data_IF_022665397936
#
_entry.id   IF_022665397936
#
_cell.length_a   1.000
_cell.length_b   1.000
_cell.length_c   1.000
_cell.angle_alpha   90.00
_cell.angle_beta   90.00
_cell.angle_gamma   90.00
#
_symmetry.space_group_name_H-M   'P 1'
#
loop_
_entity.id
_entity.type
_entity.pdbx_description
1 polymer ?
#
# COMPACT_ATOMS: atom_id res chain seq x y z
N UNK A 1 8.83 -11.77 57.83
CA UNK A 1 9.09 -10.33 57.23
C UNK A 1 9.54 -11.26 55.43
N UNK A 2 8.65 -10.61 54.52
CA UNK A 2 9.33 -11.51 53.42
C UNK A 2 9.98 -10.25 52.59
N UNK A 3 11.27 -10.60 52.20
CA UNK A 3 12.61 -9.72 51.73
C UNK A 3 11.95 -8.96 50.35
N UNK A 4 12.11 -7.85 50.17
CA UNK A 4 11.78 -6.84 49.48
C UNK A 4 12.26 -7.11 47.83
N UNK A 5 13.52 -7.65 47.78
CA UNK A 5 13.85 -8.91 46.68
C UNK A 5 13.27 -9.60 46.53
N UNK A 6 12.07 -10.45 47.23
CA UNK A 6 11.46 -11.39 46.57
C UNK A 6 10.05 -10.83 46.22
N UNK A 7 9.62 -9.61 46.60
CA UNK A 7 8.43 -9.15 46.09
C UNK A 7 8.50 -8.42 44.39
N UNK A 8 10.15 -8.48 44.32
CA UNK A 8 10.94 -7.74 43.04
C UNK A 8 10.59 -8.67 42.23
N UNK A 9 10.63 -9.86 42.35
CA UNK A 9 11.07 -11.21 41.40
C UNK A 9 9.88 -11.69 41.12
N UNK A 10 8.94 -11.48 41.84
CA UNK A 10 7.17 -12.18 41.68
C UNK A 10 6.70 -11.11 40.84
N UNK A 11 6.68 -9.75 40.78
CA UNK A 11 6.27 -8.49 39.93
C UNK A 11 6.59 -8.87 39.04
N UNK A 12 8.17 -8.96 38.49
CA UNK A 12 8.98 -9.01 37.44
C UNK A 12 8.31 -10.40 36.74
N UNK A 13 8.22 -11.21 37.21
CA UNK A 13 7.85 -12.67 36.84
C UNK A 13 6.11 -12.41 36.38
N UNK A 14 5.50 -12.00 37.43
CA UNK A 14 3.92 -11.45 36.70
C UNK A 14 4.19 -10.97 35.27
N UNK A 15 4.44 -9.86 35.65
CA UNK A 15 4.60 -9.00 34.54
C UNK A 15 5.49 -9.40 33.48
N UNK A 16 6.08 -10.58 33.14
CA UNK A 16 6.86 -11.58 31.93
C UNK A 16 5.55 -12.49 31.87
N UNK A 17 4.54 -12.81 32.64
CA UNK A 17 3.70 -13.51 32.27
C UNK A 17 2.82 -13.41 31.99
N UNK A 18 2.63 -12.05 32.40
CA UNK A 18 1.15 -11.19 31.87
C UNK A 18 1.48 -10.81 29.95
N UNK A 19 2.98 -9.97 30.12
CA UNK A 19 3.02 -9.70 28.57
C UNK A 19 3.28 -10.96 27.28
N UNK A 20 3.77 -11.86 28.04
CA UNK A 20 3.62 -13.64 27.10
C UNK A 20 2.22 -14.04 27.25
N UNK A 21 1.57 -14.03 27.72
CA UNK A 21 -0.20 -14.15 27.61
C UNK A 21 -0.53 -12.92 26.93
N UNK A 22 -0.45 -11.77 26.67
CA UNK A 22 -0.89 -10.72 25.99
C UNK A 22 -0.60 -11.29 24.59
N UNK A 23 0.77 -11.67 24.32
CA UNK A 23 1.49 -12.42 23.34
C UNK A 23 0.98 -13.31 22.26
N UNK A 24 0.55 -13.97 23.34
CA UNK A 24 0.07 -15.80 22.54
C UNK A 24 -1.41 -15.64 22.53
N UNK A 25 -1.82 -14.24 23.54
CA UNK A 25 -3.12 -14.54 23.22
C UNK A 25 -3.59 -13.53 21.76
N UNK A 26 -2.81 -12.61 21.51
CA UNK A 26 -2.88 -12.05 20.05
C UNK A 26 -2.29 -12.57 19.03
N UNK A 27 -1.36 -13.26 19.22
CA UNK A 27 -0.90 -14.56 18.37
C UNK A 27 -1.80 -15.39 17.96
N UNK A 28 -2.52 -15.92 19.15
CA UNK A 28 -4.08 -16.79 18.76
C UNK A 28 -5.07 -16.73 18.42
N UNK A 29 -5.04 -15.16 18.50
CA UNK A 29 -6.25 -14.53 17.69
C UNK A 29 -6.18 -14.01 16.43
N UNK A 30 -4.96 -14.22 15.77
CA UNK A 30 -4.52 -13.46 14.63
C UNK A 30 -4.21 -14.74 13.76
N UNK A 31 -3.53 -16.09 14.54
CA UNK A 31 -3.79 -17.42 14.09
C UNK A 31 -5.16 -18.15 13.65
N UNK A 32 -6.65 -17.81 14.22
CA UNK A 32 -7.77 -17.92 14.37
C UNK A 32 -8.59 -17.30 13.59
N UNK A 33 -8.61 -16.11 13.18
CA UNK A 33 -9.36 -15.00 12.47
C UNK A 33 -10.04 -15.60 11.07
N UNK A 34 -11.00 -16.55 11.12
CA UNK A 34 -11.86 -16.50 10.09
C UNK A 34 -12.20 -15.54 9.38
N UNK A 35 -11.49 -14.87 8.61
CA UNK A 35 -12.13 -13.86 7.87
C UNK A 35 -13.71 -13.71 7.25
N UNK A 36 -14.57 -12.89 7.75
CA UNK A 36 -15.88 -13.05 7.23
C UNK A 36 -16.11 -13.15 5.94
N UNK A 37 -15.23 -13.00 5.14
CA UNK A 37 -15.60 -13.06 3.65
C UNK A 37 -13.60 -13.42 2.49
N UNK A 38 -13.84 -14.29 1.58
CA UNK A 38 -12.99 -14.44 1.13
C UNK A 38 -12.63 -13.36 -0.03
N UNK A 39 -11.60 -13.25 -0.93
CA UNK A 39 -11.26 -12.46 -2.11
C UNK A 39 -12.59 -12.34 -3.15
N UNK A 40 -12.72 -13.73 -3.62
CA UNK A 40 -14.22 -13.68 -4.46
C UNK A 40 -15.26 -13.05 -4.19
N UNK A 41 -16.04 -14.06 -2.86
CA UNK A 41 -16.83 -12.56 -2.56
C UNK A 41 -16.94 -11.31 -2.42
N UNK A 42 -15.82 -11.04 -2.25
CA UNK A 42 -15.27 -9.31 -1.92
C UNK A 42 -15.78 -9.01 -3.72
N UNK A 43 -15.04 -9.23 -4.33
CA UNK A 43 -15.11 -9.04 -5.83
C UNK A 43 -16.70 -9.00 -6.39
N UNK A 44 -17.13 -10.37 -5.69
CA UNK A 44 -18.53 -10.35 -6.23
C UNK A 44 -19.79 -9.64 -5.85
N UNK A 45 -19.19 -9.52 -4.24
CA UNK A 45 -20.19 -7.95 -3.82
C UNK A 45 -20.13 -6.64 -4.69
N UNK A 46 -19.00 -6.18 -4.77
CA UNK A 46 -18.72 -5.09 -5.53
C UNK A 46 -18.83 -4.81 -7.35
N UNK A 47 -18.84 -6.49 -7.71
CA UNK A 47 -18.82 -6.34 -8.72
C UNK A 47 -19.66 -5.62 -9.85
N UNK A 48 -21.15 -4.89 -9.45
CA UNK A 48 -21.29 -4.15 -10.59
C UNK A 48 -21.33 -3.02 -10.70
N UNK A 49 -20.82 -2.39 -9.16
CA UNK A 49 -20.06 -0.74 -9.73
C UNK A 49 -18.15 -0.91 -9.98
N UNK A 50 -17.85 -1.97 -9.94
CA UNK A 50 -16.35 -2.37 -10.02
C UNK A 50 -16.50 -2.31 -11.89
N UNK A 51 -17.72 -3.12 -12.49
CA UNK A 51 -17.97 -2.82 -13.60
C UNK A 51 -18.04 -1.52 -14.65
N UNK A 52 -18.58 -0.55 -13.90
CA UNK A 52 -19.47 0.74 -14.02
C UNK A 52 -18.01 1.44 -14.05
N UNK A 53 -17.46 1.47 -13.36
CA UNK A 53 -15.71 1.83 -12.98
C UNK A 53 -15.06 1.51 -14.35
N UNK A 54 -14.44 0.10 -13.98
CA UNK A 54 -13.87 0.14 -15.92
C UNK A 54 -14.28 0.66 -16.86
N UNK A 55 -15.66 0.88 -16.87
CA UNK A 55 -16.63 1.18 -18.03
C UNK A 55 -16.06 2.71 -18.10
N UNK A 56 -16.27 3.20 -17.11
CA UNK A 56 -16.17 4.82 -16.66
C UNK A 56 -14.31 5.05 -17.32
N UNK A 57 -13.79 3.50 -16.50
CA UNK A 57 -12.12 4.23 -17.50
C UNK A 57 -12.28 4.50 -18.91
N UNK A 58 -12.35 3.07 -19.40
CA UNK A 58 -12.37 3.23 -20.85
C UNK A 58 -12.82 4.01 -21.50
N UNK A 59 -13.82 5.00 -21.33
CA UNK A 59 -14.57 5.92 -21.81
C UNK A 59 -13.91 7.43 -21.63
N UNK A 60 -13.03 7.53 -20.22
CA UNK A 60 -12.48 8.62 -20.04
C UNK A 60 -11.09 8.62 -21.12
N UNK A 61 -10.46 7.45 -21.48
CA UNK A 61 -9.24 7.89 -21.91
C UNK A 61 -9.46 7.50 -23.82
N UNK A 62 -10.48 8.11 -23.67
CA UNK A 62 -10.90 7.90 -25.30
C UNK A 62 -10.30 9.51 -26.10
N UNK A 63 -10.08 9.24 -26.92
CA UNK A 63 -8.88 10.89 -27.04
C UNK A 63 -8.90 10.69 -28.78
N UNK A 64 -8.94 12.14 -29.95
CA UNK A 64 -8.10 12.11 -30.93
C UNK A 64 -7.26 12.03 -31.18
N UNK A 65 -6.22 11.84 -29.86
CA UNK A 65 -4.65 11.57 -30.29
C UNK A 65 -4.88 10.03 -30.13
N UNK A 66 -4.45 9.48 -31.39
CA UNK A 66 -4.13 8.30 -31.91
C UNK A 66 -3.38 7.37 -30.31
N UNK A 67 -2.08 7.74 -30.09
CA UNK A 67 -1.04 7.53 -29.03
C UNK A 67 -1.98 7.38 -27.88
N UNK A 68 -2.77 8.48 -27.31
CA UNK A 68 -3.19 8.17 -26.05
C UNK A 68 -4.07 6.95 -25.78
N UNK A 69 -5.30 6.28 -27.03
CA UNK A 69 -6.16 6.08 -26.93
C UNK A 69 -5.03 4.28 -26.49
N UNK A 70 -3.86 4.10 -27.58
CA UNK A 70 -3.20 3.23 -27.73
C UNK A 70 -2.65 2.99 -25.78
N UNK A 71 -1.50 3.74 -26.08
CA UNK A 71 -1.22 3.55 -24.62
C UNK A 71 -1.99 3.43 -23.69
N UNK A 72 -3.31 4.16 -23.55
CA UNK A 72 -4.00 4.36 -22.20
C UNK A 72 -4.98 2.42 -22.93
N UNK A 73 -4.87 2.32 -23.09
CA UNK A 73 -5.42 0.54 -23.75
C UNK A 73 -4.34 -0.42 -22.94
N UNK A 74 -3.50 0.10 -23.59
CA UNK A 74 -2.13 -0.82 -22.92
C UNK A 74 -2.32 -1.24 -21.66
N UNK A 75 -2.00 -0.10 -20.81
CA UNK A 75 -1.75 -0.05 -19.19
C UNK A 75 -3.08 -0.55 -18.62
N UNK A 76 -4.53 0.27 -19.26
CA UNK A 76 -5.60 -0.75 -18.56
C UNK A 76 -5.34 -2.32 -18.72
N UNK A 77 -5.45 -2.94 -20.23
CA UNK A 77 -5.06 -3.90 -20.46
C UNK A 77 -4.00 -4.57 -19.32
N UNK A 78 -3.33 -4.23 -18.95
CA UNK A 78 -1.90 -4.64 -18.04
C UNK A 78 -2.78 -5.62 -16.99
N UNK A 79 -3.90 -5.29 -16.31
CA UNK A 79 -4.23 -5.73 -15.08
C UNK A 79 -4.53 -5.09 -14.18
N UNK A 80 -4.84 -5.54 -12.97
CA UNK A 80 -4.23 -5.04 -11.52
C UNK A 80 -5.61 -5.63 -10.98
N UNK A 81 -5.04 -5.38 -9.25
CA UNK A 81 -5.99 -6.09 -8.45
C UNK A 81 -7.38 -4.34 -8.21
N UNK A 82 -7.05 -3.58 -8.92
CA UNK A 82 -7.80 -2.77 -8.51
C UNK A 82 -8.78 -2.06 -7.30
N UNK A 83 -7.45 -2.55 -6.16
CA UNK A 83 -7.71 -2.17 -4.67
C UNK A 83 -7.80 -1.32 -4.57
N UNK A 84 -7.60 0.18 -4.86
CA UNK A 84 -8.08 1.34 -4.41
C UNK A 84 -9.28 1.56 -4.72
N UNK A 85 -9.65 1.54 -6.03
CA UNK A 85 -11.36 1.94 -6.40
C UNK A 85 -11.81 0.46 -5.67
N UNK A 86 -11.95 -0.33 -5.34
CA UNK A 86 -12.97 -1.46 -4.82
C UNK A 86 -13.05 -1.11 -3.17
N UNK A 87 -11.73 -0.24 -2.44
CA UNK A 87 -11.86 -0.04 -1.21
C UNK A 87 -12.83 1.54 -1.38
N UNK A 88 -12.85 2.06 -1.81
CA UNK A 88 -13.68 3.43 -2.60
C UNK A 88 -15.33 3.38 -2.48
N UNK A 89 -15.19 2.04 -3.63
CA UNK A 89 -16.68 1.53 -3.67
C UNK A 89 -16.90 0.60 -2.45
N UNK A 90 -16.49 0.00 -1.54
CA UNK A 90 -16.86 -0.59 -0.46
C UNK A 90 -16.92 0.13 0.77
N UNK A 91 -16.40 1.20 0.86
CA UNK A 91 -16.35 2.20 2.03
C UNK A 91 -17.89 3.10 1.52
N UNK A 92 -18.43 3.69 -0.21
CA UNK A 92 -19.57 4.52 0.37
C UNK A 92 -20.88 3.70 -0.14
N UNK A 93 -20.51 2.39 -0.36
CA UNK A 93 -21.76 1.35 0.04
C UNK A 93 -22.16 0.94 1.58
N UNK A 94 -21.31 0.49 2.31
CA UNK A 94 -20.84 0.57 3.70
C UNK A 94 -21.13 1.99 4.29
N UNK A 95 -21.35 3.22 3.54
CA UNK A 95 -22.35 4.08 4.13
C UNK A 95 -23.58 4.55 3.37
N UNK A 96 -24.35 3.94 2.76
CA UNK A 96 -25.46 3.06 1.88
C UNK A 96 -25.49 4.52 0.99
N UNK A 97 -24.66 4.68 -0.15
CA UNK A 97 -24.50 5.85 -0.99
C UNK A 97 -25.37 4.77 -2.12
N UNK A 98 -26.54 5.67 -2.69
CA UNK A 98 -27.18 5.23 -3.69
C UNK A 98 -27.12 5.62 -5.02
N UNK A 99 -26.48 6.69 -5.06
CA UNK A 99 -25.96 7.73 -6.18
C UNK A 99 -24.92 6.32 -6.76
N UNK A 100 -24.46 7.41 -8.36
CA UNK A 100 -23.39 6.88 -9.01
C UNK A 100 -22.12 7.50 -8.51
N UNK A 101 -21.92 8.84 -8.34
CA UNK A 101 -21.21 9.66 -7.59
C UNK A 101 -20.18 9.18 -6.99
N UNK A 102 -20.02 7.81 -6.25
CA UNK A 102 -19.11 7.22 -6.08
C UNK A 102 -18.14 6.14 -7.08
N UNK A 103 -18.30 6.09 -8.15
CA UNK A 103 -17.93 5.61 -9.27
C UNK A 103 -16.97 6.32 -10.56
N UNK A 104 -17.45 7.71 -9.90
CA UNK A 104 -16.72 8.69 -10.52
C UNK A 104 -15.57 8.73 -9.62
N UNK A 105 -15.71 8.84 -8.51
CA UNK A 105 -14.27 9.29 -7.31
C UNK A 105 -13.56 7.70 -7.82
N UNK A 106 -14.09 6.27 -7.49
CA UNK A 106 -12.98 5.17 -7.57
C UNK A 106 -12.26 5.56 -9.12
N UNK A 107 -12.89 5.68 -10.02
CA UNK A 107 -12.00 6.60 -11.44
C UNK A 107 -11.37 7.52 -11.14
N UNK A 108 -11.35 8.40 -10.74
CA UNK A 108 -10.18 9.70 -11.20
C UNK A 108 -9.13 8.86 -9.48
N UNK A 109 -9.44 8.18 -8.98
CA UNK A 109 -8.03 7.78 -7.71
C UNK A 109 -7.40 6.47 -8.73
N UNK A 110 -8.07 5.78 -9.29
CA UNK A 110 -7.43 4.50 -10.17
C UNK A 110 -6.79 5.56 -11.03
N UNK A 111 -7.27 6.82 -11.67
CA UNK A 111 -6.50 7.41 -12.78
C UNK A 111 -5.07 8.13 -12.23
N UNK A 112 -5.25 8.74 -10.82
CA UNK A 112 -4.32 9.05 -10.33
C UNK A 112 -3.26 8.11 -10.24
N UNK A 113 -3.53 7.07 -9.48
CA UNK A 113 -2.76 5.62 -9.75
C UNK A 113 -1.75 5.53 -11.03
N UNK A 114 -3.21 5.12 -11.92
CA UNK A 114 -2.51 4.93 -12.70
C UNK A 114 -1.08 5.34 -13.63
N UNK A 115 -0.91 7.25 -13.88
CA UNK A 115 -0.79 8.14 -14.18
C UNK A 115 0.32 8.43 -13.14
N UNK A 116 1.04 7.64 -11.78
CA UNK A 116 2.13 7.70 -11.32
C UNK A 116 3.08 6.59 -11.31
N UNK A 117 2.18 5.15 -11.42
CA UNK A 117 2.95 4.05 -12.55
C UNK A 117 4.06 4.24 -13.59
N UNK A 118 2.71 5.18 -14.58
CA UNK A 118 3.35 5.44 -16.10
C UNK A 118 4.71 6.37 -15.58
N UNK A 119 4.88 7.39 -14.59
CA UNK A 119 6.31 8.35 -14.32
C UNK A 119 6.77 7.67 -13.77
N UNK A 120 6.46 6.55 -12.70
CA UNK A 120 7.72 5.86 -11.54
C UNK A 120 8.33 4.90 -12.66
N UNK A 121 7.59 4.32 -13.50
CA UNK A 121 8.27 3.43 -14.85
C UNK A 121 9.28 4.14 -15.14
N UNK A 122 8.90 5.30 -15.67
CA UNK A 122 10.54 6.00 -16.18
C UNK A 122 11.78 6.73 -15.31
N UNK A 123 11.13 6.90 -14.34
CA UNK A 123 12.05 7.13 -12.68
C UNK A 123 12.70 6.27 -12.35
N UNK A 124 12.28 4.84 -11.90
CA UNK A 124 13.30 3.93 -11.79
C UNK A 124 14.02 3.04 -13.09
N UNK A 125 13.55 3.26 -14.41
CA UNK A 125 14.04 2.69 -15.60
C UNK A 125 13.26 1.34 -15.65
N UNK A 126 12.56 1.63 -15.65
CA UNK A 126 12.04 0.09 -15.39
C UNK A 126 11.38 -0.71 -16.56
N UNK A 127 11.79 -1.92 -16.84
CA UNK A 127 11.33 -2.67 -18.29
C UNK A 127 10.37 -3.06 -18.18
N UNK A 128 9.90 -4.07 -16.57
CA UNK A 128 8.54 -5.24 -16.64
C UNK A 128 8.06 -4.99 -15.70
N UNK A 129 6.81 -4.71 -15.24
CA UNK A 129 5.72 -4.40 -14.87
C UNK A 129 4.76 -5.65 -14.89
N UNK A 130 4.19 -6.62 -13.70
CA UNK A 130 3.32 -7.66 -13.64
C UNK A 130 3.57 -8.52 -14.85
N UNK A 131 4.68 -9.00 -15.43
CA UNK A 131 5.43 -9.85 -16.49
C UNK A 131 5.22 -9.37 -17.86
N UNK A 132 4.65 -8.33 -17.80
CA UNK A 132 4.97 -7.01 -19.42
C UNK A 132 5.59 -6.48 -19.45
N UNK A 133 6.30 -5.64 -20.63
CA UNK A 133 6.99 -4.46 -20.57
C UNK A 133 5.97 -3.69 -20.10
N UNK A 134 7.04 -2.47 -19.69
CA UNK A 134 6.46 -1.89 -19.14
C UNK A 134 5.88 -0.28 -20.82
N UNK A 135 5.17 0.68 -20.18
CA UNK A 135 4.84 1.66 -21.01
C UNK A 135 5.70 2.32 -21.79
N UNK A 136 7.11 2.68 -21.02
CA UNK A 136 8.32 3.50 -21.39
C UNK A 136 9.00 2.50 -21.94
N UNK A 137 9.10 1.35 -22.21
CA UNK A 137 9.81 0.19 -22.54
C UNK A 137 9.52 0.15 -24.20
N UNK A 138 8.26 -0.07 -24.61
CA UNK A 138 7.03 0.19 -25.25
C UNK A 138 7.24 1.77 -26.23
N UNK A 139 6.82 2.29 -25.91
CA UNK A 139 6.53 3.56 -26.11
C UNK A 139 7.25 4.64 -26.13
N UNK A 140 8.51 4.60 -25.71
CA UNK A 140 9.33 5.59 -24.80
C UNK A 140 9.27 6.30 -23.59
N UNK A 141 10.28 6.50 -22.87
CA UNK A 141 10.26 8.02 -21.95
C UNK A 141 9.02 9.00 -22.06
N UNK A 142 9.13 9.64 -23.22
CA UNK A 142 8.45 10.39 -23.37
C UNK A 142 7.12 10.36 -23.70
N UNK A 143 6.50 9.50 -24.30
CA UNK A 143 4.87 8.70 -24.30
C UNK A 143 4.24 8.74 -22.93
N UNK A 144 5.40 8.03 -22.30
CA UNK A 144 4.87 7.64 -20.33
C UNK A 144 4.50 8.78 -19.93
N UNK A 145 5.53 9.59 -19.98
CA UNK A 145 5.10 11.32 -19.31
C UNK A 145 3.89 11.81 -20.21
N UNK A 146 4.02 11.76 -21.57
CA UNK A 146 2.86 12.64 -21.33
C UNK A 146 1.46 12.12 -21.14
N UNK A 147 1.17 10.98 -21.79
CA UNK A 147 0.28 9.78 -21.38
C UNK A 147 -0.25 10.02 -19.61
N UNK A 148 0.92 9.80 -19.08
CA UNK A 148 0.46 9.89 -17.88
C UNK A 148 -0.24 10.96 -17.24
N UNK A 149 0.44 12.53 -17.69
CA UNK A 149 0.23 13.76 -17.44
C UNK A 149 -1.45 14.05 -18.44
N UNK A 150 -1.94 13.00 -19.51
CA UNK A 150 -3.15 13.22 -19.71
C UNK A 150 -3.90 12.47 -18.93
N UNK A 151 -3.79 11.46 -18.04
CA UNK A 151 -4.31 10.37 -17.18
C UNK A 151 -4.72 11.16 -16.02
N UNK A 152 -3.64 11.96 -15.80
CA UNK A 152 -3.69 12.35 -14.43
C UNK A 152 -4.99 13.88 -14.67
N UNK A 153 -4.69 14.79 -15.56
CA UNK A 153 -5.39 16.14 -15.63
C UNK A 153 -6.73 15.28 -16.24
N UNK A 154 -6.73 13.98 -17.02
CA UNK A 154 -8.13 13.46 -16.91
C UNK A 154 -9.37 13.29 -15.09
N UNK A 155 -7.91 12.58 -14.53
CA UNK A 155 -8.89 12.76 -13.07
C UNK A 155 -9.35 13.76 -12.51
N UNK A 156 -8.30 14.76 -12.54
CA UNK A 156 -9.03 16.66 -12.10
C UNK A 156 -10.27 16.92 -13.07
N UNK A 157 -10.48 16.75 -14.14
CA UNK A 157 -11.83 16.96 -14.95
C UNK A 157 -13.03 15.77 -14.61
N UNK A 158 -12.50 14.56 -14.21
CA UNK A 158 -13.78 13.74 -13.49
C UNK A 158 -13.52 14.55 -11.76
N UNK A 159 -12.85 14.78 -11.03
CA UNK A 159 -13.26 15.48 -9.48
C UNK A 159 -13.77 16.72 -9.90
N UNK A 160 -14.08 17.35 -10.77
CA UNK A 160 -14.64 18.88 -11.01
C UNK A 160 -16.29 18.16 -11.03
N UNK A 161 -16.79 17.33 -12.50
CA UNK A 161 -17.82 16.96 -12.15
C UNK A 161 -19.07 16.19 -10.92
N UNK A 162 -17.78 16.21 -9.64
CA UNK A 162 -19.18 15.79 -8.47
C UNK A 162 -19.33 17.00 -7.95
N UNK A 163 -18.70 18.53 -7.62
CA UNK A 163 -19.38 19.83 -7.79
C UNK A 163 -18.99 20.25 -5.99
N UNK A 164 -17.95 19.14 -5.74
CA UNK A 164 -17.33 19.29 -4.52
C UNK A 164 -15.76 19.69 -4.33
N UNK A 165 -15.62 20.88 -3.56
CA UNK A 165 -14.66 21.78 -3.26
C UNK A 165 -14.11 20.88 -2.16
N UNK A 166 -14.74 20.01 -1.39
CA UNK A 166 -14.18 19.33 -0.18
C UNK A 166 -13.29 18.13 -0.74
N UNK A 167 -14.21 17.65 -1.89
CA UNK A 167 -13.38 16.22 -2.17
C UNK A 167 -11.94 16.53 -3.25
N UNK A 168 -12.37 17.95 -3.75
CA UNK A 168 -10.81 18.58 -4.25
C UNK A 168 -9.62 18.83 -3.74
N UNK A 169 -10.26 19.85 -2.92
CA UNK A 169 -9.37 20.33 -1.93
C UNK A 169 -8.54 18.56 -1.21
N UNK A 170 -8.77 17.61 -0.69
CA UNK A 170 -8.59 16.32 -0.08
C UNK A 170 -7.36 16.08 -1.03
N UNK A 171 -7.69 15.49 -2.29
CA UNK A 171 -7.25 14.91 -3.76
C UNK A 171 -6.15 16.01 -4.05
N UNK A 172 -6.19 17.06 -4.36
CA UNK A 172 -5.31 18.01 -4.40
C UNK A 172 -4.07 17.71 -3.36
N UNK A 173 -4.31 18.08 -1.81
CA UNK A 173 -3.30 17.87 -0.61
C UNK A 173 -2.45 16.47 -1.00
N UNK A 174 -3.63 15.49 -0.95
CA UNK A 174 -2.91 13.80 -1.64
C UNK A 174 -1.87 14.00 -2.45
N UNK A 175 -2.12 14.75 -3.23
CA UNK A 175 -1.33 14.35 -4.80
C UNK A 175 -0.29 15.21 -4.59
N UNK A 176 0.30 16.39 -3.78
CA UNK A 176 1.41 17.00 -3.46
C UNK A 176 1.79 15.93 -2.58
N UNK A 177 1.64 15.73 -1.86
CA UNK A 177 1.85 14.83 -0.36
C UNK A 177 2.36 13.67 -1.19
N UNK A 178 1.76 12.97 -2.45
CA UNK A 178 2.81 11.86 -2.87
C UNK A 178 3.67 12.43 -3.80
N UNK A 179 3.51 13.50 -4.44
CA UNK A 179 4.52 14.18 -5.44
C UNK A 179 5.41 13.89 -3.89
N UNK A 180 5.54 15.23 -3.49
CA UNK A 180 7.20 15.24 -2.29
C UNK A 180 7.57 13.59 -1.88
N UNK A 181 6.87 12.31 -1.29
CA UNK A 181 7.26 11.47 -1.12
C UNK A 181 7.77 10.78 -2.29
N UNK A 182 7.33 10.69 -3.90
CA UNK A 182 8.38 10.74 -4.94
C UNK A 182 9.81 11.01 -4.31
N UNK A 183 10.10 12.28 -4.43
CA UNK A 183 10.75 13.34 -3.95
C UNK A 183 12.08 13.11 -3.17
N UNK A 184 11.04 12.38 -2.10
CA UNK A 184 11.69 11.90 -0.83
C UNK A 184 12.16 10.60 -0.78
N UNK A 185 11.61 9.51 -1.54
CA UNK A 185 12.24 8.74 -1.85
C UNK A 185 13.30 8.29 -2.93
N UNK A 186 13.43 9.37 -3.68
CA UNK A 186 14.58 9.64 -4.47
C UNK A 186 15.64 10.07 -3.57
N UNK A 187 15.64 11.22 -3.02
CA UNK A 187 16.32 11.41 -1.74
C UNK A 187 17.11 10.23 -1.01
N UNK A 188 15.88 9.16 -0.53
CA UNK A 188 16.79 8.49 0.28
C UNK A 188 17.23 7.33 -0.64
N UNK A 189 16.98 6.58 -1.89
CA UNK A 189 17.71 5.86 -2.41
C UNK A 189 19.83 5.63 -1.80
N UNK A 190 20.13 4.81 -1.53
CA UNK A 190 21.34 4.97 -1.74
C UNK A 190 21.78 5.89 -0.29
N UNK A 191 21.17 5.80 0.61
CA UNK A 191 21.10 6.49 1.56
C UNK A 191 21.32 5.41 2.71
N UNK A 192 22.22 5.10 3.31
CA UNK A 192 22.01 3.73 4.53
C UNK A 192 21.83 4.48 5.66
N UNK A 193 22.11 5.98 5.93
CA UNK A 193 21.57 6.10 7.42
C UNK A 193 20.17 6.53 7.63
N UNK A 194 19.10 6.04 6.24
CA UNK A 194 17.30 6.14 6.29
C UNK A 194 17.24 5.37 7.20
N UNK A 195 16.37 5.94 8.36
CA UNK A 195 15.93 5.83 9.91
C UNK A 195 14.64 5.15 9.43
N UNK A 196 13.84 4.19 10.57
CA UNK A 196 12.37 3.48 10.01
C UNK A 196 11.44 4.62 10.35
N UNK A 197 11.80 5.69 10.48
CA UNK A 197 10.91 6.73 10.81
C UNK A 197 10.99 7.70 9.26
N UNK A 198 11.57 7.93 8.40
CA UNK A 198 12.09 8.05 7.06
C UNK A 198 11.35 7.57 6.26
N UNK A 199 11.71 5.97 6.72
CA UNK A 199 11.41 4.85 5.54
C UNK A 199 9.75 4.71 5.45
N UNK A 200 9.12 5.01 7.15
CA UNK A 200 7.33 5.17 7.10
C UNK A 200 6.95 6.27 6.41
N UNK A 201 7.16 7.43 6.93
CA UNK A 201 7.00 8.80 5.65
C UNK A 201 7.22 8.41 4.26
N UNK A 202 8.03 8.10 3.85
CA UNK A 202 7.88 7.57 2.28
C UNK A 202 7.09 6.96 1.67
N UNK A 203 7.05 5.39 2.66
CA UNK A 203 5.62 4.75 2.15
C UNK A 203 4.00 5.28 2.31
N UNK A 204 3.74 6.22 3.65
CA UNK A 204 2.76 7.08 3.64
C UNK A 204 2.94 7.78 2.59
N UNK A 205 3.36 8.62 2.25
CA UNK A 205 3.48 9.49 1.04
C UNK A 205 3.20 9.06 0.02
N UNK A 206 3.71 7.82 -0.32
CA UNK A 206 3.70 7.54 -1.86
C UNK A 206 2.72 6.30 -1.78
N UNK A 207 2.43 5.86 -1.24
CA UNK A 207 1.56 4.36 -1.30
C UNK A 207 0.03 4.64 -0.01
N UNK A 208 0.38 5.26 0.88
CA UNK A 208 -0.58 4.90 2.19
C UNK A 208 -1.81 5.96 1.63
N UNK A 209 -1.29 7.13 1.17
CA UNK A 209 -2.06 8.52 1.01
C UNK A 209 -3.42 8.57 0.14
N UNK A 210 -2.68 7.73 -1.08
CA UNK A 210 -4.13 7.61 -2.06
C UNK A 210 -5.02 6.46 -1.67
N UNK A 211 -4.72 5.20 -0.55
CA UNK A 211 -4.96 4.73 0.05
C UNK A 211 -6.21 5.29 1.13
N UNK A 212 -5.61 6.18 1.92
CA UNK A 212 -6.13 7.09 2.95
C UNK A 212 -7.63 8.00 2.25
N UNK A 213 -7.37 8.32 1.01
CA UNK A 213 -8.11 9.33 0.29
C UNK A 213 -9.33 8.59 -0.31
N UNK A 214 -8.54 7.44 -0.74
CA UNK A 214 -9.66 6.72 -1.72
C UNK A 214 -11.52 6.45 -0.04
N UNK A 215 -10.87 6.09 0.54
CA UNK A 215 -12.14 5.81 1.61
C UNK A 215 -12.66 7.33 2.08
N UNK A 216 -11.96 8.19 2.27
CA UNK A 216 -12.37 9.37 2.65
C UNK A 216 -13.10 10.09 1.61
N UNK A 217 -12.78 10.06 0.76
CA UNK A 217 -13.59 10.62 -0.55
C UNK A 217 -15.15 10.15 -0.44
N UNK A 218 -14.96 8.82 -0.46
CA UNK A 218 -15.97 7.87 0.05
C UNK A 218 -17.41 8.38 1.06
N UNK A 219 -17.05 8.73 2.13
CA UNK A 219 -17.06 9.34 3.61
C UNK A 219 -17.51 10.71 3.32
N UNK A 220 -16.90 12.15 2.27
CA UNK A 220 -17.27 13.12 2.06
C UNK A 220 -18.52 12.93 1.24
N UNK A 221 -18.75 12.30 -0.05
CA UNK A 221 -19.74 11.95 -0.93
C UNK A 221 -21.04 11.47 0.08
N UNK A 222 -20.88 10.68 0.87
CA UNK A 222 -21.80 10.40 2.04
C UNK A 222 -22.38 11.27 2.80
N UNK A 223 -21.61 12.63 2.93
CA UNK A 223 -21.60 13.70 3.76
C UNK A 223 -21.80 13.43 5.58
N UNK A 224 -21.28 12.17 5.54
CA UNK A 224 -20.83 11.36 6.85
C UNK A 224 -20.52 12.32 7.87
N UNK A 225 -20.92 12.32 9.00
CA UNK A 225 -19.95 13.06 10.14
C UNK A 225 -18.61 13.04 10.36
N UNK A 226 -17.92 13.57 10.86
CA UNK A 226 -16.65 13.95 11.63
C UNK A 226 -15.96 12.55 11.88
N UNK A 227 -16.46 11.92 12.78
CA UNK A 227 -15.95 10.65 13.27
C UNK A 227 -16.06 9.37 12.30
N UNK A 228 -16.96 9.03 11.37
CA UNK A 228 -16.75 8.23 9.95
C UNK A 228 -15.76 8.77 9.31
N UNK A 229 -15.77 10.08 8.66
CA UNK A 229 -15.02 10.22 7.65
C UNK A 229 -13.54 9.98 8.17
N UNK A 230 -13.44 10.64 9.44
CA UNK A 230 -12.08 10.25 10.48
C UNK A 230 -11.75 8.79 10.53
N UNK A 231 -12.55 7.74 10.61
CA UNK A 231 -12.59 6.17 10.92
C UNK A 231 -12.25 6.18 9.15
N UNK A 232 -12.91 6.34 8.17
CA UNK A 232 -12.58 5.92 6.94
C UNK A 232 -11.11 6.58 6.42
N UNK A 233 -10.50 7.81 6.92
CA UNK A 233 -9.81 8.12 6.43
C UNK A 233 -8.40 7.12 6.93
N UNK A 234 -8.47 6.92 8.49
CA UNK A 234 -7.56 6.12 9.12
C UNK A 234 -7.53 4.61 8.90
N UNK A 235 -8.73 4.28 8.14
CA UNK A 235 -7.94 3.12 7.57
C UNK A 235 -8.07 2.97 6.48
N UNK A 236 -7.96 3.99 5.28
CA UNK A 236 -7.39 3.67 4.06
C UNK A 236 -5.70 3.93 4.39
N UNK A 237 -5.28 5.01 5.59
CA UNK A 237 -3.81 5.02 5.96
C UNK A 237 -3.49 3.65 6.44
N UNK A 238 -4.18 2.83 7.48
CA UNK A 238 -3.37 1.98 7.93
C UNK A 238 -3.60 0.67 7.01
N UNK A 239 -4.24 0.63 5.96
CA UNK A 239 -4.31 -0.20 5.36
C UNK A 239 -3.47 -0.15 3.80
N UNK A 240 -2.86 1.06 3.63
CA UNK A 240 -1.93 1.78 2.39
C UNK A 240 -0.79 1.37 3.41
N UNK A 241 -0.53 1.38 4.05
CA UNK A 241 0.68 0.83 5.02
C UNK A 241 0.91 -0.52 5.11
N UNK A 242 0.04 -1.15 5.84
CA UNK A 242 -0.10 -2.66 5.51
C UNK A 242 0.58 -3.17 4.36
N UNK A 243 -0.25 -2.61 3.39
CA UNK A 243 -0.13 -3.12 2.34
C UNK A 243 1.47 -2.91 1.90
N UNK A 244 1.83 -2.01 1.98
CA UNK A 244 3.63 -1.48 1.29
C UNK A 244 4.33 -1.92 1.86
N UNK A 245 3.83 -2.37 3.39
CA UNK A 245 4.99 -3.09 4.31
C UNK A 245 5.00 -4.60 3.68
N UNK A 246 4.56 -5.47 3.26
CA UNK A 246 4.02 -6.61 2.86
C UNK A 246 4.52 -6.47 1.51
N UNK A 247 4.38 -5.83 0.45
CA UNK A 247 5.41 -5.54 -0.51
C UNK A 247 6.42 -5.34 -0.44
N UNK A 248 6.97 -4.58 0.44
CA UNK A 248 8.62 -5.02 1.03
C UNK A 248 9.28 -6.56 1.40
N UNK A 249 8.41 -6.89 1.86
CA UNK A 249 8.48 -8.55 2.59
C UNK A 249 8.70 -9.35 1.23
N UNK A 250 7.66 -9.58 0.48
CA UNK A 250 7.33 -10.34 -0.73
C UNK A 250 9.12 -9.87 -1.64
N UNK A 251 9.06 -8.68 -1.76
CA UNK A 251 10.24 -8.52 -3.03
C UNK A 251 11.60 -9.63 -2.66
N UNK A 252 11.60 -9.91 -1.40
CA UNK A 252 12.81 -11.06 -0.84
C UNK A 252 12.61 -12.08 -0.83
N UNK A 253 11.11 -12.41 -0.76
CA UNK A 253 10.39 -13.91 -1.00
C UNK A 253 10.88 -14.79 -1.95
N UNK A 254 10.68 -16.22 -1.89
CA UNK A 254 10.76 -17.03 -3.24
C UNK A 254 9.75 -17.26 -3.95
N UNK A 255 8.55 -16.39 -3.90
CA UNK A 255 7.84 -16.04 -4.57
C UNK A 255 7.64 -14.42 -5.59
N UNK A 256 8.66 -13.66 -5.06
CA UNK A 256 8.80 -12.69 -6.26
C UNK A 256 8.74 -13.31 -7.49
N UNK A 257 9.06 -14.16 -8.27
CA UNK A 257 9.03 -14.71 -9.36
C UNK A 257 7.93 -13.95 -9.82
N UNK A 258 7.12 -15.41 -9.35
CA UNK A 258 5.27 -15.21 -9.57
C UNK A 258 4.65 -14.17 -9.72
N UNK A 259 5.10 -12.73 -9.04
CA UNK A 259 4.76 -11.83 -9.01
C UNK A 259 4.85 -11.20 -10.12
N UNK A 260 5.91 -11.36 -10.90
CA UNK A 260 6.50 -11.08 -12.16
C UNK A 260 7.36 -9.86 -12.10
N UNK A 261 8.35 -9.67 -10.62
CA UNK A 261 9.33 -9.03 -10.37
C UNK A 261 10.45 -10.29 -10.30
N UNK A 262 11.85 -9.07 -10.30
CA UNK A 262 13.10 -10.36 -9.81
C UNK A 262 12.93 -10.07 -8.38
N UNK A 263 13.57 -10.83 -7.95
CA UNK A 263 13.68 -10.99 -6.48
C UNK A 263 14.87 -10.16 -6.12
N UNK A 264 14.49 -9.29 -4.60
CA UNK A 264 15.32 -8.41 -4.46
C UNK A 264 15.67 -7.26 -5.34
N UNK A 265 14.59 -6.79 -6.34
CA UNK A 265 14.89 -5.43 -7.20
C UNK A 265 15.07 -4.54 -6.05
N UNK A 266 14.21 -4.11 -5.04
CA UNK A 266 14.67 -3.13 -3.95
C UNK A 266 16.05 -2.90 -3.43
N UNK A 267 16.62 -4.21 -3.07
CA UNK A 267 17.90 -4.05 -2.91
C UNK A 267 18.99 -3.89 -4.34
N UNK A 268 18.84 -3.88 -5.10
CA UNK A 268 18.78 -4.00 -6.95
C UNK A 268 19.46 -2.26 -6.79
N UNK A 269 18.15 -1.71 -6.43
CA UNK A 269 18.23 -0.30 -6.64
C UNK A 269 18.68 0.85 -5.32
N UNK A 270 19.08 0.11 -4.60
CA UNK A 270 19.65 0.72 -3.27
C UNK A 270 18.59 1.14 -2.32
N UNK A 271 17.43 0.76 -2.35
CA UNK A 271 16.15 1.06 -2.00
C UNK A 271 15.94 0.72 -0.31
N UNK A 272 16.39 1.72 0.91
CA UNK A 272 16.22 1.07 2.17
C UNK A 272 14.83 0.83 2.64
N UNK A 273 14.70 -0.68 2.48
CA UNK A 273 13.25 -0.56 3.20
C UNK A 273 13.13 -1.34 4.50
N UNK A 274 12.03 -1.73 5.04
CA UNK A 274 12.22 -1.93 6.72
C UNK A 274 12.92 -3.47 6.49
N UNK A 275 12.58 -4.31 5.95
CA UNK A 275 13.29 -5.36 6.35
C UNK A 275 15.42 -4.83 6.35
N UNK A 276 15.08 -4.69 5.37
CA UNK A 276 16.57 -3.66 4.68
C UNK A 276 17.24 -3.48 6.27
N UNK A 277 16.61 -2.35 6.50
CA UNK A 277 17.34 -1.42 7.92
C UNK A 277 16.95 -2.20 9.25
N UNK A 278 16.34 -3.49 8.97
CA UNK A 278 16.03 -4.06 10.70
C UNK A 278 17.20 -5.18 10.31
N UNK A 279 17.42 -5.60 9.67
CA UNK A 279 18.47 -6.46 9.28
C UNK A 279 19.91 -5.85 9.52
N UNK A 280 20.46 -4.65 9.03
CA UNK A 280 21.69 -3.54 9.18
C UNK A 280 21.51 -3.08 10.65
N UNK A 281 20.62 -2.92 11.60
CA UNK A 281 20.64 -2.10 13.10
C UNK A 281 20.91 -3.38 13.77
N UNK A 282 20.37 -4.73 13.55
CA UNK A 282 20.53 -5.81 14.54
C UNK A 282 21.52 -6.82 13.80
N UNK A 283 22.30 -6.46 12.80
CA UNK A 283 23.31 -7.18 12.37
C UNK A 283 24.70 -7.11 13.22
N UNK A 284 25.93 -8.16 13.35
CA UNK A 284 26.90 -7.76 13.53
C UNK A 284 27.86 -6.60 12.98
N UNK A 285 28.95 -6.08 13.55
CA UNK A 285 29.59 -5.11 12.81
C UNK A 285 29.89 -4.85 11.03
N UNK A 286 30.17 -6.54 10.93
CA UNK A 286 31.14 -7.29 9.19
C UNK A 286 28.95 -6.92 8.24
N UNK A 287 28.45 -7.39 9.39
CA UNK A 287 26.81 -7.52 8.45
C UNK A 287 26.30 -6.24 8.28
N UNK A 288 26.26 -5.46 9.45
CA UNK A 288 25.94 -3.84 9.10
C UNK A 288 26.93 -3.40 8.02
N UNK A 289 28.10 -3.22 8.53
CA UNK A 289 28.87 -2.71 7.27
C UNK A 289 28.51 -3.23 5.49
N UNK A 290 27.96 -4.75 5.20
CA UNK A 290 27.86 -4.93 3.90
C UNK A 290 26.74 -4.56 3.70
N UNK A 291 25.09 -4.64 4.68
CA UNK A 291 24.41 -3.72 4.17
C UNK A 291 24.04 -2.65 3.61
N UNK A 292 25.28 -1.58 4.59
CA UNK A 292 25.79 -0.38 4.39
C UNK A 292 26.14 -0.72 2.97
N UNK A 293 27.03 -0.90 2.62
CA UNK A 293 27.72 -0.62 1.06
C UNK A 293 26.77 -1.12 0.36
N UNK A 294 25.95 -2.20 -0.03
CA UNK A 294 25.25 -2.34 -0.66
C UNK A 294 24.21 -1.62 -1.23
N UNK A 295 23.70 -0.60 0.04
CA UNK A 295 22.48 0.52 -0.33
C UNK A 295 23.39 1.31 -0.69
N UNK A 296 24.57 1.84 -0.25
CA UNK A 296 25.26 3.17 -1.08
C UNK A 296 25.92 2.25 -2.60
N UNK A 297 25.91 1.69 -2.64
CA UNK A 297 26.48 1.49 -4.22
C UNK A 297 24.73 1.01 -4.97
N UNK A 298 23.89 0.35 -4.57
CA UNK A 298 22.92 -0.03 -5.44
C UNK A 298 23.26 -1.47 -6.54
N UNK A 299 24.02 -2.00 -5.78
CA UNK A 299 24.49 -3.40 -6.29
C UNK A 299 24.18 -4.86 -5.36
N UNK A 300 23.25 -4.94 -5.41
CA UNK A 300 22.66 -5.73 -4.00
C UNK A 300 22.31 -7.15 -4.95
N UNK A 301 22.46 -7.40 -6.32
CA UNK A 301 21.93 -8.34 -6.70
C UNK A 301 23.19 -9.57 -6.43
N UNK A 302 24.58 -9.07 -6.73
CA UNK A 302 25.39 -10.14 -6.45
C UNK A 302 25.89 -10.60 -5.00
N UNK A 303 25.35 -10.13 -4.28
CA UNK A 303 24.99 -10.16 -2.63
C UNK A 303 23.73 -10.72 -1.98
N UNK A 304 22.40 -10.99 -2.97
CA UNK A 304 21.12 -10.85 -2.27
C UNK A 304 21.36 -11.79 -1.18
N UNK A 305 22.10 -13.23 -1.26
CA UNK A 305 22.21 -14.72 -0.91
C UNK A 305 22.46 -14.11 0.10
N UNK A 306 23.30 -13.41 0.13
CA UNK A 306 24.32 -13.20 1.72
C UNK A 306 23.21 -12.11 2.71
N UNK A 307 22.55 -11.29 1.94
CA UNK A 307 21.67 -10.38 2.66
C UNK A 307 20.32 -10.70 3.01
N UNK A 308 20.01 -12.23 2.31
CA UNK A 308 18.80 -12.87 2.76
C UNK A 308 19.04 -13.79 3.90
N UNK A 309 20.48 -13.87 3.96
CA UNK A 309 20.67 -15.06 5.39
C UNK A 309 21.02 -14.59 6.51
N UNK A 310 21.41 -13.06 6.34
CA UNK A 310 21.45 -11.90 7.23
C UNK A 310 19.85 -11.48 8.27
N UNK A 311 19.41 -11.14 7.08
CA UNK A 311 17.54 -11.05 7.69
C UNK A 311 17.06 -12.41 7.64
N UNK A 312 17.05 -13.39 7.66
CA UNK A 312 16.81 -14.94 8.71
C UNK A 312 17.19 -14.70 9.45
N UNK A 313 18.82 -14.66 9.92
CA UNK A 313 19.21 -14.44 10.89
C UNK A 313 18.66 -13.87 12.09
N UNK A 314 18.42 -12.53 11.73
CA UNK A 314 18.05 -11.55 13.03
C UNK A 314 16.36 -11.39 12.75
N UNK A 315 16.00 -12.50 11.95
CA UNK A 315 13.99 -12.33 11.60
C UNK A 315 13.60 -11.14 11.07
N UNK A 316 14.25 -10.44 9.90
CA UNK A 316 13.48 -9.46 9.51
C UNK A 316 12.80 -8.99 8.74
N UNK A 317 12.32 -10.08 8.14
CA UNK A 317 10.69 -10.42 7.62
C UNK A 317 9.67 -10.63 8.37
N UNK A 318 10.14 -11.14 9.63
CA UNK A 318 8.73 -11.77 10.44
C UNK A 318 8.54 -10.23 11.12
N UNK A 319 9.58 -9.59 11.30
CA UNK A 319 9.30 -8.15 12.10
C UNK A 319 8.53 -7.26 11.26
N UNK A 320 9.01 -7.17 9.76
CA UNK A 320 8.36 -6.23 8.75
C UNK A 320 6.57 -7.10 8.70
N UNK A 321 6.53 -8.35 8.61
CA UNK A 321 5.33 -9.04 8.30
C UNK A 321 4.54 -8.37 10.14
N UNK A 322 5.31 -8.58 11.16
CA UNK A 322 4.27 -7.85 12.26
C UNK A 322 3.76 -6.95 12.48
N UNK A 323 4.71 -5.88 11.72
CA UNK A 323 4.48 -4.19 11.49
C UNK A 323 2.93 -4.38 10.69
N UNK A 324 3.17 -4.97 9.69
CA UNK A 324 2.09 -5.53 8.31
C UNK A 324 0.82 -5.50 9.35
N UNK A 325 1.07 -6.51 10.09
CA UNK A 325 -0.11 -6.99 10.79
C UNK A 325 -0.87 -6.15 11.72
N UNK A 326 -0.07 -5.59 12.73
CA UNK A 326 -0.28 -4.26 13.61
C UNK A 326 -1.42 -3.11 12.74
N UNK A 327 -0.50 -2.35 11.86
CA UNK A 327 -1.11 -1.90 10.46
C UNK A 327 -2.52 -2.41 10.35
N UNK A 328 -2.83 -3.60 9.94
CA UNK A 328 -4.41 -3.89 9.36
C UNK A 328 -4.79 -4.12 10.65
N UNK A 329 -4.66 -4.35 12.01
CA UNK A 329 -5.47 -4.20 12.99
C UNK A 329 -6.06 -2.95 12.91
N UNK A 330 -5.32 -1.86 13.40
CA UNK A 330 -5.38 -0.54 13.06
C UNK A 330 -6.60 -0.18 12.05
N UNK A 331 -6.53 -0.68 11.18
CA UNK A 331 -7.51 -0.42 10.25
C UNK A 331 -8.70 -1.17 10.38
N UNK A 332 -9.04 -2.02 10.67
CA UNK A 332 -9.97 -2.90 11.20
C UNK A 332 -10.68 -1.78 12.27
N UNK A 333 -10.26 -1.72 13.41
CA UNK A 333 -10.18 -0.73 14.43
C UNK A 333 -10.59 0.36 14.43
N UNK A 334 -10.49 1.15 13.35
CA UNK A 334 -10.85 2.63 12.98
C UNK A 334 -12.39 2.70 12.28
N UNK A 335 -12.90 1.18 11.76
CA UNK A 335 -13.99 1.03 11.20
C UNK A 335 -15.16 0.77 12.13
N UNK A 336 -14.83 0.71 13.70
CA UNK A 336 -15.36 -0.16 14.33
C UNK A 336 -17.08 0.35 14.31
N UNK A 337 -16.73 1.96 14.01
CA UNK A 337 -18.05 2.83 14.73
C UNK A 337 -18.70 2.73 12.70
N UNK A 338 -18.58 1.71 11.44
CA UNK A 338 -19.04 2.20 10.86
C UNK A 338 -20.67 0.70 11.39
N UNK A 339 -21.83 1.59 10.41
CA UNK A 339 -23.09 0.54 11.16
C UNK A 339 -22.96 -0.54 10.13
N UNK A 340 -23.42 -1.68 10.75
CA UNK A 340 -22.69 -3.29 10.20
C UNK A 340 -23.48 -3.49 8.93
N UNK A 341 -22.87 -4.53 8.18
CA UNK A 341 -23.16 -4.43 6.81
C UNK A 341 -22.32 -5.45 6.29
N UNK A 342 -22.64 -5.92 5.39
CA UNK A 342 -21.77 -7.02 4.01
C UNK A 342 -20.39 -6.05 3.43
N UNK A 343 -20.63 -4.64 3.63
CA UNK A 343 -19.74 -3.72 2.79
C UNK A 343 -18.54 -3.74 3.91
N UNK A 344 -18.91 -3.35 5.19
CA UNK A 344 -18.01 -3.40 6.37
C UNK A 344 -17.36 -4.67 6.86
N UNK A 345 -17.88 -6.07 6.75
CA UNK A 345 -17.46 -7.09 6.65
C UNK A 345 -16.38 -7.38 5.70
N UNK A 346 -16.91 -6.98 4.25
CA UNK A 346 -15.59 -6.93 3.42
C UNK A 346 -14.49 -5.99 3.39
N UNK A 347 -14.69 -4.60 4.30
CA UNK A 347 -13.55 -3.72 4.63
C UNK A 347 -12.40 -5.03 5.54
N UNK A 348 -13.06 -5.56 6.84
CA UNK A 348 -12.50 -5.53 7.08
C UNK A 348 -11.52 -6.56 6.43
N UNK A 349 -12.53 -7.97 5.76
CA UNK A 349 -11.79 -9.00 4.98
C UNK A 349 -10.74 -8.41 4.18
N UNK A 350 -10.56 -7.43 3.74
CA UNK A 350 -9.73 -7.13 3.09
C UNK A 350 -8.04 -6.53 3.26
N UNK A 351 -8.46 -5.71 5.00
CA UNK A 351 -7.42 -5.47 6.05
C UNK A 351 -6.66 -6.63 6.02
N UNK A 352 -7.23 -7.73 6.68
CA UNK A 352 -6.27 -8.96 6.93
C UNK A 352 -6.04 -9.85 5.63
N UNK A 353 -6.85 -9.74 5.16
CA UNK A 353 -6.13 -10.47 3.45
C UNK A 353 -4.69 -9.76 2.78
N UNK A 354 -4.89 -8.71 2.97
CA UNK A 354 -3.77 -7.32 2.79
C UNK A 354 -2.74 -8.63 3.29
N UNK A 355 -2.34 -8.60 4.28
CA UNK A 355 -1.60 -9.35 5.27
C UNK A 355 -0.99 -10.62 5.37
N UNK A 356 -2.04 -11.71 4.37
CA UNK A 356 -1.92 -12.99 4.39
C UNK A 356 -1.68 -13.37 2.93
N UNK A 357 -1.76 -12.31 1.80
CA UNK A 357 -1.19 -12.81 0.80
C UNK A 357 -0.05 -13.05 0.74
N UNK A 358 0.46 -13.86 -0.58
CA UNK A 358 1.60 -14.51 -0.80
C UNK A 358 2.51 -14.74 -2.28
N UNK A 359 1.30 -13.40 -2.62
CA UNK A 359 1.56 -13.50 -3.98
C UNK A 359 0.88 -11.87 -4.30
#
# INVERSE_FOLDING_TARGET
>A
MISIGKLFIIYYTIHQISTNNNKLLRENRLNNVKYPMDLKTIQALAAPDMQAVNEMILAQLNSNVVLINQLGHYIISGGGKRIRPLIAVLAAKALGIAGTEHITCATFIEFIHTATLLHDDVVDESTLRRGKETANALFGNAASVLVGDFIYTRAFQLMTKLNSLEILAVMSDAVNVISEGEVLQLMNCNDPNTTEASYLQVIYSKTARLFEVSTQCAAILAKADIALQTGLRDYGRYLGTAFQLVDDVLDYSANAQQLGKNRGDDLAEGKPTLPLLHAMHNGNPEQAKLIRQVIEQGNGREVLEQVLAIMQEHGSLDYAMQKAREEAQKAVDAISILPESEYKQALISLAYLSVERTY
#
